data_IF_096222113796
#
_entry.id   IF_096222113796
#
_cell.length_a   1.000
_cell.length_b   1.000
_cell.length_c   1.000
_cell.angle_alpha   90.00
_cell.angle_beta   90.00
_cell.angle_gamma   90.00
#
_symmetry.space_group_name_H-M   'P 1'
#
loop_
_entity.id
_entity.type
_entity.pdbx_description
1 polymer ?
#
# COMPACT_ATOMS: atom_id res chain seq x y z
N UNK A 1 -9.64 -26.50 -7.75
CA UNK A 1 -10.32 -25.59 -6.68
C UNK A 1 -11.97 -25.88 -6.16
N UNK A 2 -11.84 -25.56 -4.99
CA UNK A 2 -13.34 -26.58 -4.50
C UNK A 2 -14.26 -25.54 -4.40
N UNK A 3 -15.26 -25.65 -5.02
CA UNK A 3 -16.61 -24.79 -5.09
C UNK A 3 -16.84 -23.97 -3.99
N UNK A 4 -16.41 -22.32 -3.13
CA UNK A 4 -16.83 -21.71 -2.27
C UNK A 4 -17.82 -22.12 -2.21
N UNK A 5 -19.45 -22.65 -2.59
CA UNK A 5 -20.67 -22.74 -2.04
C UNK A 5 -21.03 -24.09 -1.25
N UNK A 6 -20.12 -24.98 -2.24
CA UNK A 6 -19.80 -26.18 -1.68
C UNK A 6 -18.76 -26.30 -0.02
N UNK A 7 -18.17 -25.56 -0.27
CA UNK A 7 -17.30 -25.71 1.19
C UNK A 7 -18.15 -24.90 2.20
N UNK A 8 -18.63 -24.16 2.18
CA UNK A 8 -19.52 -23.59 2.44
C UNK A 8 -20.75 -23.99 3.55
N UNK A 9 -21.07 -24.88 2.63
CA UNK A 9 -22.36 -26.00 3.22
C UNK A 9 -21.27 -27.27 3.44
N UNK A 10 -20.11 -27.58 3.39
CA UNK A 10 -19.88 -28.58 4.34
C UNK A 10 -18.52 -28.97 4.58
N UNK A 11 -18.07 -27.46 4.97
CA UNK A 11 -16.62 -27.05 5.94
C UNK A 11 -17.23 -26.32 7.08
N UNK A 12 -17.35 -26.87 8.06
CA UNK A 12 -17.65 -26.14 9.62
C UNK A 12 -16.26 -25.31 9.52
N UNK A 13 -15.06 -25.23 9.18
CA UNK A 13 -13.72 -24.76 9.34
C UNK A 13 -14.28 -23.32 8.83
N UNK A 14 -14.41 -23.79 7.35
CA UNK A 14 -14.63 -22.63 6.29
C UNK A 14 -15.65 -21.34 6.95
N UNK A 15 -16.94 -22.04 7.29
CA UNK A 15 -17.75 -21.34 8.15
C UNK A 15 -17.64 -20.36 8.92
N UNK A 16 -16.93 -20.93 10.13
CA UNK A 16 -16.62 -20.40 11.04
C UNK A 16 -15.16 -19.14 10.82
N UNK A 17 -14.48 -19.42 9.71
CA UNK A 17 -13.83 -18.56 9.33
C UNK A 17 -14.27 -17.65 8.46
N UNK A 18 -15.18 -17.59 7.55
CA UNK A 18 -16.05 -16.66 7.21
C UNK A 18 -16.77 -15.67 7.98
N UNK A 19 -17.76 -16.25 8.76
CA UNK A 19 -18.25 -15.75 10.35
C UNK A 19 -17.28 -14.62 11.16
N UNK A 20 -16.48 -15.25 11.52
CA UNK A 20 -15.25 -14.47 12.06
C UNK A 20 -14.60 -13.12 11.45
N UNK A 21 -14.52 -13.83 9.90
CA UNK A 21 -13.99 -12.25 8.89
C UNK A 21 -15.22 -11.15 8.58
N UNK A 22 -16.59 -11.69 8.77
CA UNK A 22 -17.39 -10.74 8.68
C UNK A 22 -17.59 -10.09 10.06
N UNK A 23 -17.80 -10.48 11.18
CA UNK A 23 -17.83 -10.42 12.47
C UNK A 23 -16.80 -9.12 13.01
N UNK A 24 -15.96 -9.46 12.56
CA UNK A 24 -14.49 -8.70 13.10
C UNK A 24 -14.44 -7.52 12.04
N UNK A 25 -15.17 -7.06 10.66
CA UNK A 25 -15.21 -6.02 9.60
C UNK A 25 -16.29 -5.29 10.10
N UNK A 26 -17.09 -5.71 10.82
CA UNK A 26 -18.47 -5.28 11.27
C UNK A 26 -17.29 -4.41 12.40
N UNK A 27 -17.09 -5.17 13.65
CA UNK A 27 -16.42 -4.74 14.57
C UNK A 27 -15.22 -3.61 14.47
N UNK A 28 -14.85 -3.32 13.06
CA UNK A 28 -13.91 -2.91 12.72
C UNK A 28 -14.36 -1.34 12.02
N UNK A 29 -15.23 -1.88 11.82
CA UNK A 29 -16.07 -0.58 11.36
C UNK A 29 -17.09 0.62 12.66
N UNK A 30 -17.56 -0.20 13.69
CA UNK A 30 -17.62 0.01 14.73
C UNK A 30 -16.39 0.99 15.36
N UNK A 31 -15.54 0.51 15.64
CA UNK A 31 -14.30 1.20 15.86
C UNK A 31 -13.91 2.65 15.15
N UNK A 32 -14.14 2.24 13.55
CA UNK A 32 -14.09 3.67 13.07
C UNK A 32 -14.57 4.73 12.86
N UNK A 33 -16.09 4.59 13.00
CA UNK A 33 -17.04 4.90 13.70
C UNK A 33 -17.43 5.80 15.22
N UNK A 34 -16.64 4.93 15.95
CA UNK A 34 -16.37 5.65 17.40
C UNK A 34 -14.81 6.29 17.70
N UNK A 35 -14.17 6.44 16.15
CA UNK A 35 -12.91 7.13 15.94
C UNK A 35 -11.63 6.43 16.81
N UNK A 36 -12.24 5.47 17.30
CA UNK A 36 -11.00 4.17 17.76
C UNK A 36 -10.17 3.65 17.00
N UNK A 37 -9.45 4.49 15.46
CA UNK A 37 -8.87 3.65 15.10
C UNK A 37 -7.52 2.90 15.31
N UNK A 38 -6.68 2.74 16.85
CA UNK A 38 -5.77 1.82 17.63
C UNK A 38 -6.60 0.01 17.67
N UNK A 39 -7.99 0.53 17.87
CA UNK A 39 -8.65 -1.17 18.12
C UNK A 39 -9.45 -1.24 16.67
N UNK A 40 -9.80 -0.52 15.75
CA UNK A 40 -10.17 -0.95 14.67
C UNK A 40 -8.73 -1.37 13.54
N UNK A 41 -7.39 -0.51 13.90
CA UNK A 41 -6.45 -1.60 12.75
C UNK A 41 -5.92 -2.97 13.66
N UNK A 42 -6.78 -3.09 14.73
CA UNK A 42 -5.99 -4.34 15.81
C UNK A 42 -6.93 -5.34 15.52
N UNK A 43 -7.69 -5.38 14.82
CA UNK A 43 -9.18 -5.59 14.71
C UNK A 43 -8.96 -6.10 13.19
N UNK A 44 -8.86 -5.23 11.92
CA UNK A 44 -8.45 -5.95 10.78
C UNK A 44 -7.33 -6.38 10.70
N UNK A 45 -6.20 -6.41 11.60
CA UNK A 45 -5.39 -7.65 11.53
C UNK A 45 -5.60 -8.57 12.51
N UNK A 46 -6.78 -9.07 12.78
CA UNK A 46 -7.33 -10.23 12.64
C UNK A 46 -8.07 -10.50 11.51
N UNK A 47 -8.81 -9.72 11.03
CA UNK A 47 -9.15 -9.74 9.61
C UNK A 47 -8.55 -11.16 8.50
N UNK A 48 -7.07 -10.10 8.83
CA UNK A 48 -5.77 -10.21 7.86
C UNK A 48 -5.40 -11.73 8.53
N UNK A 49 -5.63 -11.83 9.75
CA UNK A 49 -4.94 -13.52 10.35
C UNK A 49 -5.88 -14.72 9.54
N UNK A 50 -7.03 -14.23 9.92
CA UNK A 50 -8.21 -15.03 9.22
C UNK A 50 -8.23 -15.22 7.80
N UNK A 51 -8.21 -14.33 6.94
CA UNK A 51 -8.35 -13.99 6.15
C UNK A 51 -6.87 -15.43 5.40
N UNK A 52 -6.30 -15.19 6.31
CA UNK A 52 -4.67 -16.00 5.30
C UNK A 52 -4.70 -17.53 5.64
N UNK A 53 -5.74 -17.48 6.67
CA UNK A 53 -6.42 -19.15 7.19
C UNK A 53 -7.68 -19.23 5.87
N UNK A 54 -8.19 -18.89 5.41
CA UNK A 54 -9.07 -19.01 4.59
C UNK A 54 -8.44 -19.69 2.99
N UNK A 55 -7.51 -18.73 2.83
CA UNK A 55 -6.88 -18.59 1.98
C UNK A 55 -6.14 -19.92 1.61
N UNK A 56 -5.49 -20.48 2.69
CA UNK A 56 -4.82 -22.09 3.00
C UNK A 56 -5.70 -23.23 3.01
N UNK A 57 -6.91 -23.12 3.71
CA UNK A 57 -7.72 -23.94 3.67
C UNK A 57 -8.17 -24.49 2.18
N UNK A 58 -8.72 -22.86 1.79
CA UNK A 58 -9.11 -23.34 0.16
C UNK A 58 -8.19 -23.80 -0.97
N UNK A 59 -6.81 -23.91 -0.19
CA UNK A 59 -5.21 -23.99 -1.36
C UNK A 59 -5.39 -22.91 -2.51
N UNK A 60 -5.81 -21.81 -1.72
CA UNK A 60 -5.63 -20.30 -3.12
C UNK A 60 -4.67 -19.72 -2.80
N UNK A 61 -3.75 -19.28 -4.02
CA UNK A 61 -2.76 -18.61 -4.37
C UNK A 61 -2.80 -17.21 -3.49
N UNK A 62 -3.87 -16.45 -3.42
CA UNK A 62 -4.14 -15.28 -3.21
C UNK A 62 -5.56 -15.35 -3.23
N UNK A 63 -6.24 -13.53 -2.85
CA UNK A 63 -7.39 -13.31 -2.73
C UNK A 63 -8.18 -13.38 -4.01
N UNK A 64 -7.25 -13.04 -5.19
CA UNK A 64 -8.70 -13.12 -6.19
C UNK A 64 -8.45 -14.63 -6.47
N UNK A 65 -8.37 -15.70 -5.90
CA UNK A 65 -8.71 -17.17 -6.05
C UNK A 65 -9.80 -17.40 -5.14
N UNK A 66 -10.50 -16.87 -4.09
CA UNK A 66 -11.55 -16.47 -3.62
C UNK A 66 -12.80 -16.26 -4.07
N UNK A 67 -13.09 -17.00 -4.84
CA UNK A 67 -14.70 -17.07 -6.03
C UNK A 67 -15.92 -16.69 -5.01
N UNK A 68 -16.15 -15.38 -4.04
CA UNK A 68 -17.18 -15.06 -3.54
C UNK A 68 -17.45 -13.25 -3.90
N UNK A 69 -18.55 -13.23 -3.59
CA UNK A 69 -19.17 -11.72 -4.22
C UNK A 69 -18.54 -10.59 -3.16
N UNK A 70 -17.78 -11.03 -2.14
CA UNK A 70 -17.53 -10.57 -1.27
C UNK A 70 -15.50 -9.84 -1.41
N UNK A 71 -15.47 -10.49 -2.63
CA UNK A 71 -13.91 -10.52 -2.87
C UNK A 71 -13.39 -9.17 -3.17
N UNK A 72 -14.60 -8.23 -3.73
CA UNK A 72 -14.49 -6.55 -3.99
C UNK A 72 -14.29 -6.21 -2.34
N UNK A 73 -15.00 -6.34 -2.03
CA UNK A 73 -14.86 -5.56 -0.82
C UNK A 73 -14.13 -6.10 0.29
N UNK A 74 -13.16 -6.95 0.21
CA UNK A 74 -12.27 -7.16 0.96
C UNK A 74 -10.77 -6.94 0.83
N UNK A 75 -11.13 -6.54 -0.75
CA UNK A 75 -9.32 -5.67 -1.82
C UNK A 75 -9.93 -4.36 -1.54
N UNK A 76 -11.04 -3.60 -1.52
CA UNK A 76 -11.06 -2.30 -0.61
C UNK A 76 -10.74 -2.17 1.14
N UNK A 77 -11.13 -2.92 1.62
CA UNK A 77 -10.68 -3.24 2.96
C UNK A 77 -9.71 -3.10 3.39
N UNK A 78 -8.47 -3.68 2.50
CA UNK A 78 -7.33 -4.01 3.04
C UNK A 78 -6.45 -2.62 2.33
N UNK A 79 -7.13 -2.12 1.57
CA UNK A 79 -6.70 -1.03 1.41
C UNK A 79 -6.96 0.35 2.57
N UNK A 80 -8.37 0.53 2.98
CA UNK A 80 -8.15 0.72 4.64
C UNK A 80 -7.63 0.60 5.64
N UNK A 81 -7.40 -0.64 6.09
CA UNK A 81 -6.38 -1.00 6.47
C UNK A 81 -5.28 -0.81 6.77
N UNK A 82 -4.67 -0.72 5.24
CA UNK A 82 -3.54 -0.27 5.11
C UNK A 82 -3.20 0.90 5.66
N UNK A 83 -3.94 1.89 4.63
CA UNK A 83 -4.20 3.76 5.17
C UNK A 83 -4.18 4.42 6.46
N UNK A 84 -5.22 3.14 8.09
CA UNK A 84 -5.07 3.31 9.04
C UNK A 84 -3.98 2.75 9.79
N UNK A 85 -3.45 1.91 9.39
CA UNK A 85 -2.21 1.60 10.31
C UNK A 85 -1.05 2.80 9.54
N UNK A 86 -0.82 2.79 8.68
CA UNK A 86 0.48 4.22 8.64
C UNK A 86 -0.45 5.57 9.10
N UNK A 87 -1.27 5.81 9.17
CA UNK A 87 -1.81 6.81 10.04
C UNK A 87 -1.34 6.96 11.56
N UNK A 88 -1.40 5.95 11.76
CA UNK A 88 -0.56 6.08 13.18
C UNK A 88 0.27 5.14 13.47
N UNK A 89 1.00 5.20 12.07
CA UNK A 89 2.43 4.99 12.43
C UNK A 89 3.59 6.15 12.78
N UNK A 90 3.71 7.35 12.19
CA UNK A 90 3.60 8.43 12.70
C UNK A 90 3.47 8.86 14.03
N UNK A 91 2.73 8.22 14.34
CA UNK A 91 2.56 8.29 16.46
C UNK A 91 3.13 7.57 17.03
N UNK A 92 3.12 6.53 16.78
CA UNK A 92 3.29 5.20 17.52
C UNK A 92 3.80 4.23 16.69
N UNK A 93 5.59 3.85 17.22
CA UNK A 93 6.42 2.47 16.78
C UNK A 93 5.83 1.41 16.74
N UNK A 94 5.07 1.12 17.69
CA UNK A 94 3.95 -0.54 17.24
C UNK A 94 3.43 -0.53 15.96
N UNK A 95 2.48 0.60 15.44
CA UNK A 95 1.92 0.91 14.54
C UNK A 95 2.31 1.45 12.74
N UNK A 96 4.29 1.70 13.13
CA UNK A 96 4.98 1.43 12.02
C UNK A 96 4.73 0.04 12.13
N UNK A 97 5.63 -0.77 12.76
CA UNK A 97 5.67 -2.49 12.61
C UNK A 97 4.18 -3.00 12.22
N UNK A 98 3.22 -2.85 12.60
CA UNK A 98 2.12 -3.36 11.72
C UNK A 98 1.64 -3.11 10.57
N UNK A 99 2.06 -1.92 10.34
CA UNK A 99 1.90 -2.04 8.91
C UNK A 99 3.09 -1.94 7.85
N UNK A 100 4.29 -1.99 7.99
CA UNK A 100 4.89 -2.62 7.40
C UNK A 100 4.97 -4.23 7.75
N UNK A 101 4.73 -4.85 8.35
CA UNK A 101 4.51 -6.39 8.48
C UNK A 101 2.93 -6.35 7.15
N UNK A 102 2.07 -6.04 7.72
CA UNK A 102 0.77 -6.05 6.71
C UNK A 102 1.32 -6.27 5.73
N UNK A 103 1.81 -4.34 4.93
CA UNK A 103 1.78 -4.11 3.57
C UNK A 103 3.25 -5.52 2.82
N UNK A 104 4.14 -5.79 3.77
CA UNK A 104 5.50 -6.70 3.30
C UNK A 104 4.31 -7.97 3.00
N UNK A 105 3.21 -8.76 3.62
CA UNK A 105 2.89 -9.82 3.41
C UNK A 105 1.74 -9.84 2.61
N UNK A 106 0.82 -8.70 2.30
CA UNK A 106 -0.08 -8.62 1.32
C UNK A 106 0.57 -8.09 -0.07
N UNK A 107 1.73 -7.89 -0.22
CA UNK A 107 2.48 -7.26 -1.77
C UNK A 107 3.31 -8.94 -1.98
N UNK A 108 3.47 -10.05 -1.32
CA UNK A 108 4.30 -10.79 -0.51
C UNK A 108 3.67 -11.59 -2.21
N UNK A 109 2.13 -12.10 -0.86
CA UNK A 109 1.01 -13.15 -1.12
C UNK A 109 0.84 -12.53 -2.64
N UNK A 110 0.49 -11.32 -3.32
CA UNK A 110 0.18 -10.96 -4.83
C UNK A 110 1.14 -10.73 -5.49
N UNK A 111 2.46 -11.45 -5.12
CA UNK A 111 3.50 -10.47 -6.29
C UNK A 111 3.65 -11.27 -7.77
N UNK A 112 3.26 -12.01 -7.83
CA UNK A 112 2.41 -12.12 -9.39
C UNK A 112 1.49 -11.75 -10.19
N UNK A 113 1.31 -10.69 -9.47
CA UNK A 113 -0.36 -9.61 -9.71
C UNK A 113 0.26 -8.26 -10.10
N UNK A 114 -0.49 -7.75 -11.46
CA UNK A 114 0.16 -6.85 -11.80
C UNK A 114 -0.97 -5.57 -11.11
N UNK A 115 -0.74 -4.36 -11.47
CA UNK A 115 -1.27 -3.39 -10.13
C UNK A 115 -2.58 -3.26 -11.07
N UNK A 116 -2.52 -3.03 -12.58
CA UNK A 116 -3.55 -2.68 -13.52
C UNK A 116 -4.89 -4.31 -13.26
N UNK A 117 -3.86 -4.80 -12.74
CA UNK A 117 -5.27 -6.36 -12.50
C UNK A 117 -6.48 -5.95 -11.16
N UNK A 118 -5.59 -5.55 -10.46
CA UNK A 118 -5.15 -5.69 -9.09
C UNK A 118 -4.95 -3.69 -8.37
N UNK A 119 -6.13 -3.22 -8.47
CA UNK A 119 -5.86 -1.76 -8.68
C UNK A 119 -5.72 -1.57 -7.24
N UNK A 120 -5.85 -2.16 -5.85
CA UNK A 120 -5.95 -1.76 -4.57
C UNK A 120 -4.06 -2.71 -4.55
N UNK A 121 -3.77 -3.14 -5.13
CA UNK A 121 -2.41 -4.01 -4.49
C UNK A 121 -1.27 -2.40 -5.10
N UNK A 122 -1.56 -1.58 -6.24
CA UNK A 122 -0.48 -0.53 -6.27
C UNK A 122 -1.08 0.36 -5.60
N UNK A 123 -2.11 0.86 -4.56
CA UNK A 123 -1.98 1.09 -3.23
C UNK A 123 -0.95 0.83 -1.93
N UNK A 124 -1.24 -0.28 -1.79
CA UNK A 124 -0.44 -0.91 -0.81
C UNK A 124 0.85 -0.67 -0.94
N UNK A 125 1.36 -1.44 -2.46
CA UNK A 125 2.41 -1.40 -2.53
C UNK A 125 3.24 0.22 -2.51
N UNK A 126 2.80 0.87 -2.45
CA UNK A 126 3.76 2.57 -2.06
C UNK A 126 3.43 2.89 -0.30
N UNK A 127 2.13 2.44 0.16
CA UNK A 127 2.27 2.36 1.56
C UNK A 127 3.42 1.59 2.03
N UNK A 128 4.09 0.35 1.32
CA UNK A 128 5.09 -0.41 1.72
C UNK A 128 6.36 0.62 1.40
N UNK A 129 6.51 0.83 0.53
CA UNK A 129 6.99 1.97 0.13
C UNK A 129 7.82 3.03 1.19
N UNK A 130 6.40 3.69 1.11
CA UNK A 130 6.59 4.71 2.26
C UNK A 130 6.91 4.56 3.73
N UNK A 131 6.90 3.42 4.13
CA UNK A 131 7.50 2.36 5.29
C UNK A 131 8.93 2.83 5.22
N UNK A 132 9.68 2.27 4.17
CA UNK A 132 11.11 2.53 4.15
C UNK A 132 11.76 3.91 3.85
N UNK A 133 10.90 4.69 2.97
CA UNK A 133 11.36 5.74 2.84
C UNK A 133 11.00 7.10 3.67
N UNK A 134 10.34 6.25 4.82
CA UNK A 134 10.08 6.85 5.98
C UNK A 134 11.56 7.27 7.36
N UNK A 135 12.19 5.55 6.93
CA UNK A 135 12.80 5.39 7.68
C UNK A 135 14.18 5.46 7.11
N UNK A 136 14.52 6.52 5.69
CA UNK A 136 15.78 7.05 5.03
C UNK A 136 16.22 5.43 4.65
N UNK A 137 15.87 4.37 4.58
CA UNK A 137 16.28 2.76 3.56
C UNK A 137 15.50 3.31 2.37
N UNK A 138 16.38 3.80 1.13
CA UNK A 138 15.98 4.44 -0.30
C UNK A 138 16.52 3.08 -0.93
N UNK A 139 17.47 2.52 -0.11
CA UNK A 139 18.08 1.04 -1.25
C UNK A 139 16.48 -0.07 -1.00
N UNK A 140 15.75 -0.12 -0.26
CA UNK A 140 14.61 -0.97 -0.19
C UNK A 140 13.79 -0.14 -1.26
N UNK A 141 13.29 1.05 -0.62
CA UNK A 141 12.90 2.19 -1.66
C UNK A 141 12.91 1.40 -3.20
N UNK A 142 14.00 1.84 -3.54
CA UNK A 142 14.56 1.57 -4.99
C UNK A 142 14.14 0.39 -5.69
N UNK A 143 15.06 -0.97 -4.64
CA UNK A 143 14.54 -2.62 -4.53
C UNK A 143 13.03 -2.75 -5.10
N UNK A 144 12.30 -2.47 -4.66
CA UNK A 144 10.49 -2.49 -4.55
C UNK A 144 10.19 -2.20 -6.16
N UNK A 145 10.59 -0.55 -5.94
CA UNK A 145 10.11 -0.10 -7.17
C UNK A 145 10.55 -0.54 -8.69
N UNK A 146 11.95 -0.74 -8.70
CA UNK A 146 12.65 -1.75 -9.50
C UNK A 146 11.94 -3.02 -10.16
N UNK A 147 11.57 -3.62 -8.83
CA UNK A 147 11.04 -5.08 -9.06
C UNK A 147 9.57 -4.67 -10.12
N UNK A 148 8.69 -3.95 -9.34
CA UNK A 148 7.38 -3.50 -9.82
C UNK A 148 7.27 -3.10 -11.31
N UNK A 149 8.48 -2.06 -11.19
CA UNK A 149 8.45 -0.93 -12.61
C UNK A 149 8.71 -1.87 -13.90
N UNK A 150 9.65 -2.72 -13.68
CA UNK A 150 10.35 -4.04 -14.41
C UNK A 150 9.12 -5.05 -15.11
N UNK A 151 8.38 -5.07 -14.09
CA UNK A 151 7.25 -6.02 -14.77
C UNK A 151 6.25 -5.29 -15.45
N UNK A 152 5.99 -3.83 -14.42
CA UNK A 152 4.38 -3.02 -15.06
C UNK A 152 5.05 -1.62 -15.16
N UNK A 153 5.71 -1.35 -16.34
CA UNK A 153 6.27 0.12 -16.89
C UNK A 153 5.39 1.05 -16.96
N UNK A 154 4.18 0.50 -17.42
CA UNK A 154 2.90 1.69 -17.93
C UNK A 154 2.28 1.77 -16.28
N UNK A 155 2.73 1.38 -15.46
CA UNK A 155 2.09 2.06 -14.47
C UNK A 155 2.65 3.24 -13.32
N UNK A 156 1.86 4.01 -13.62
CA UNK A 156 1.89 5.69 -13.94
C UNK A 156 2.26 6.32 -12.41
N UNK A 157 1.27 5.74 -11.34
CA UNK A 157 1.36 5.40 -10.07
C UNK A 157 2.42 5.14 -9.63
N UNK A 158 2.82 3.74 -9.84
CA UNK A 158 4.36 3.45 -9.43
C UNK A 158 5.59 4.66 -9.56
N UNK A 159 5.52 4.85 -10.65
CA UNK A 159 6.54 6.29 -10.77
C UNK A 159 6.36 7.14 -9.98
N UNK A 160 4.98 7.49 -10.02
CA UNK A 160 4.57 8.84 -8.83
C UNK A 160 5.28 8.44 -7.56
N UNK A 161 4.81 7.46 -6.93
CA UNK A 161 4.94 7.13 -5.86
C UNK A 161 6.64 6.77 -5.27
N UNK A 162 7.59 6.11 -6.58
CA UNK A 162 8.79 5.74 -6.37
C UNK A 162 9.59 7.65 -6.18
N UNK A 163 9.15 8.37 -6.90
CA UNK A 163 9.19 9.74 -6.89
C UNK A 163 8.89 10.10 -5.78
N UNK A 164 7.94 10.29 -4.95
CA UNK A 164 7.05 11.18 -3.45
C UNK A 164 8.24 10.36 -2.53
N UNK A 165 8.61 9.19 -2.65
CA UNK A 165 9.63 8.80 -1.37
C UNK A 165 10.61 9.26 -1.37
N UNK A 166 11.47 10.10 -2.12
CA UNK A 166 12.29 10.69 -1.88
C UNK A 166 12.09 12.42 -1.95
N UNK A 167 10.89 12.93 -1.79
CA UNK A 167 10.98 14.26 -1.11
C UNK A 167 9.43 14.62 -0.37
N UNK A 168 8.52 13.46 -0.28
CA UNK A 168 7.16 13.89 0.05
C UNK A 168 7.17 12.81 1.47
N UNK A 169 7.89 11.86 2.27
CA UNK A 169 7.41 10.77 2.93
C UNK A 169 8.50 10.45 3.46
N UNK A 170 9.34 11.65 3.56
CA UNK A 170 10.31 11.58 4.62
C UNK A 170 10.19 12.16 5.59
N UNK A 171 10.76 11.96 6.96
CA UNK A 171 9.90 12.97 8.50
C UNK A 171 10.90 13.72 8.07
N UNK A 172 9.98 15.00 8.88
CA UNK A 172 10.63 16.14 9.26
C UNK A 172 11.73 16.56 10.04
N UNK A 173 12.11 15.22 11.05
CA UNK A 173 13.86 15.44 10.94
C UNK A 173 14.81 14.79 9.93
N UNK A 174 14.57 14.05 8.67
CA UNK A 174 15.31 13.78 8.15
C UNK A 174 15.33 14.47 6.54
N UNK A 175 15.04 15.95 6.60
CA UNK A 175 14.92 16.85 5.14
C UNK A 175 15.72 16.35 5.00
N UNK A 176 16.81 16.88 5.42
CA UNK A 176 18.19 16.83 4.75
C UNK A 176 18.35 14.93 4.06
N UNK A 177 18.09 13.98 4.36
CA UNK A 177 17.95 13.20 2.95
C UNK A 177 17.01 13.64 2.10
N UNK A 178 16.42 14.40 2.07
CA UNK A 178 15.69 14.65 0.51
C UNK A 178 16.08 14.73 -0.97
N UNK A 179 15.82 13.92 -1.80
CA UNK A 179 16.61 13.92 -2.94
C UNK A 179 16.12 14.52 -4.57
N UNK A 180 15.55 15.57 -4.25
CA UNK A 180 14.86 16.20 -5.24
C UNK A 180 15.04 15.96 -6.55
N UNK A 181 16.71 15.64 -7.08
CA UNK A 181 17.15 15.31 -8.38
C UNK A 181 16.93 13.75 -8.64
N UNK A 182 17.05 12.99 -7.51
CA UNK A 182 16.61 11.33 -8.05
C UNK A 182 14.75 11.23 -8.24
N UNK A 183 13.98 12.42 -7.37
CA UNK A 183 12.63 12.34 -7.67
C UNK A 183 12.03 12.66 -8.97
N UNK A 184 13.20 13.84 -9.47
CA UNK A 184 12.56 14.34 -10.79
C UNK A 184 13.39 13.44 -12.48
N UNK A 185 14.05 13.10 -11.93
CA UNK A 185 14.66 12.13 -12.80
C UNK A 185 13.84 10.55 -13.18
N UNK A 186 13.29 10.16 -11.39
CA UNK A 186 12.12 8.96 -11.94
C UNK A 186 10.81 9.68 -12.42
N UNK A 187 10.13 10.81 -12.13
CA UNK A 187 9.17 10.79 -13.11
C UNK A 187 9.53 11.67 -14.74
N UNK A 188 10.51 11.90 -14.82
CA UNK A 188 11.39 12.21 -16.19
C UNK A 188 11.12 10.58 -17.09
N UNK A 189 12.01 9.57 -16.24
CA UNK A 189 11.91 8.58 -17.02
C UNK A 189 10.51 7.43 -16.80
N UNK A 190 9.60 7.74 -16.09
CA UNK A 190 8.39 7.29 -16.41
C UNK A 190 7.26 8.35 -17.44
N UNK A 191 7.89 9.18 -17.72
CA UNK A 191 7.45 10.24 -18.79
C UNK A 191 7.55 9.86 -20.17
N UNK A 192 9.23 8.70 -20.30
CA UNK A 192 9.55 8.93 -21.73
C UNK A 192 8.69 7.20 -21.73
N UNK A 193 8.11 6.51 -20.62
CA UNK A 193 7.30 4.79 -21.32
C UNK A 193 6.24 5.51 -22.06
N UNK A 194 6.35 4.34 -23.32
CA UNK A 194 5.48 4.60 -24.40
C UNK A 194 4.00 4.59 -23.78
N UNK A 195 2.27 4.94 -23.73
CA UNK A 195 1.29 4.26 -23.19
C UNK A 195 1.68 4.29 -21.85
N UNK A 196 2.38 5.19 -21.60
CA UNK A 196 2.06 5.50 -19.59
C UNK A 196 0.99 5.67 -19.18
N UNK A 197 0.44 4.63 -18.31
CA UNK A 197 -1.12 5.53 -17.44
C UNK A 197 -0.66 6.19 -16.83
N UNK A 198 -1.80 7.23 -16.63
CA UNK A 198 -2.11 8.64 -15.79
C UNK A 198 -0.85 9.42 -16.12
N UNK A 199 -0.22 9.79 -17.30
CA UNK A 199 0.96 10.70 -17.47
C UNK A 199 0.19 12.32 -17.15
N UNK A 200 -0.89 12.44 -16.96
CA UNK A 200 -1.28 13.42 -16.91
C UNK A 200 -0.77 14.14 -14.81
N UNK A 201 -1.10 12.82 -14.65
CA UNK A 201 -0.69 12.91 -13.01
C UNK A 201 0.60 13.09 -12.54
N UNK A 202 1.68 12.38 -13.70
CA UNK A 202 3.34 12.80 -13.39
C UNK A 202 3.38 14.20 -13.90
N UNK A 203 3.33 14.71 -15.13
CA UNK A 203 3.37 16.03 -15.53
C UNK A 203 2.68 16.71 -14.30
N UNK A 204 1.73 16.83 -13.58
CA UNK A 204 1.10 17.56 -12.43
C UNK A 204 1.84 16.93 -11.24
N UNK A 205 2.48 16.00 -10.93
CA UNK A 205 3.37 15.83 -10.16
C UNK A 205 5.20 16.53 -10.15
N UNK A 206 5.46 16.42 -11.16
CA UNK A 206 6.71 16.88 -11.67
C UNK A 206 6.79 18.59 -11.62
N UNK A 207 5.26 19.13 -12.04
CA UNK A 207 5.17 20.64 -11.77
C UNK A 207 4.99 21.04 -10.06
N UNK A 208 4.49 19.99 -9.03
CA UNK A 208 4.18 20.27 -8.03
C UNK A 208 6.17 20.26 -7.37
N UNK A 209 6.73 19.29 -7.79
CA UNK A 209 8.18 19.34 -7.32
C UNK A 209 9.27 20.03 -7.62
N UNK A 210 9.28 20.78 -8.86
CA UNK A 210 9.79 22.01 -9.42
C UNK A 210 9.13 23.19 -8.95
N UNK A 211 8.18 23.43 -8.13
CA UNK A 211 7.97 24.55 -7.23
C UNK A 211 8.08 24.30 -5.95
N UNK A 212 8.71 23.03 -5.15
CA UNK A 212 9.25 22.52 -4.08
C UNK A 212 10.66 23.05 -3.93
N UNK A 213 11.29 22.32 -5.38
CA UNK A 213 12.48 23.26 -5.49
C UNK A 213 13.07 24.26 -5.10
N UNK A 214 12.11 24.88 -6.06
CA UNK A 214 12.04 26.86 -5.87
C UNK A 214 11.97 27.06 -4.82
N UNK A 215 10.99 27.30 -3.85
CA UNK A 215 10.47 27.14 -2.44
C UNK A 215 11.89 26.92 -1.72
N UNK A 216 12.50 25.62 -1.96
CA UNK A 216 13.82 25.27 -1.11
C UNK A 216 15.15 26.07 -1.25
N UNK A 217 15.37 25.95 -2.53
CA UNK A 217 16.43 27.45 -3.10
C UNK A 217 15.92 28.83 -2.35
N UNK A 218 15.02 29.33 -2.07
CA UNK A 218 14.71 30.62 -1.74
C UNK A 218 14.65 30.95 -0.24
N UNK A 219 14.70 29.80 0.54
CA UNK A 219 14.58 29.54 2.05
C UNK A 219 16.22 29.56 2.53
N UNK A 220 16.82 28.76 1.87
CA UNK A 220 18.54 28.90 1.92
C UNK A 220 19.10 30.19 1.69
N UNK A 221 18.42 30.92 0.59
CA UNK A 221 18.85 32.41 0.47
C UNK A 221 18.46 33.54 1.27
N UNK A 222 17.11 33.14 2.08
CA UNK A 222 16.77 34.02 3.33
C UNK A 222 17.35 33.68 4.45
N UNK A 223 17.85 33.11 4.92
CA UNK A 223 18.74 32.47 6.20
C UNK A 223 20.55 32.48 6.45
N UNK A 224 20.98 33.47 5.45
CA UNK A 224 22.19 33.76 5.17
C UNK A 224 22.21 35.42 5.27
#
# INVERSE_FOLDING_TARGET
MYDTDWLFENSARFRTLLNRIQDNIAKENDYIADNDFPMACNTGLRVWSDLKKLIQLVDAENMLDLEHETMYDLLYWAVDLAHNLDNLSGKKAIFFKKTLSFCLEYTSMHQNVLSKDMRNLGSIRRVLAECYAKQGDFESVDNLYNGWLDKEPTWGWGWIGWSDSYWLFIYKNNTDKRNFDKAQQILEQGLAIPSLSDASHLNDRLNKLKSEITKSKLHLVSTN
#
